data_IF_956889880743
#
_entry.id   IF_956889880743
#
_cell.length_a   1.000
_cell.length_b   1.000
_cell.length_c   1.000
_cell.angle_alpha   90.00
_cell.angle_beta   90.00
_cell.angle_gamma   90.00
#
_symmetry.space_group_name_H-M   'P 1'
#
loop_
_entity.id
_entity.type
_entity.pdbx_description
1 polymer ?
#
# COMPACT_ATOMS: atom_id res chain seq x y z
N UNK A 1 -13.24 -8.96 -19.66
CA UNK A 1 -14.04 -8.23 -18.99
C UNK A 1 -14.99 -8.61 -17.92
N UNK A 2 -14.28 -8.88 -16.77
CA UNK A 2 -15.63 -9.40 -15.67
C UNK A 2 -15.73 -8.17 -14.79
N UNK A 3 -16.65 -7.57 -15.18
CA UNK A 3 -17.40 -6.71 -14.08
C UNK A 3 -17.89 -7.49 -12.68
N UNK A 4 -17.33 -7.40 -11.69
CA UNK A 4 -17.88 -8.08 -10.50
C UNK A 4 -19.26 -7.56 -9.84
N UNK A 5 -20.54 -7.99 -9.76
CA UNK A 5 -21.69 -7.46 -9.06
C UNK A 5 -21.36 -7.10 -7.52
N UNK A 6 -21.43 -5.73 -7.11
CA UNK A 6 -21.36 -5.03 -6.52
C UNK A 6 -22.24 -4.11 -5.62
N UNK A 7 -22.38 -4.29 -4.44
CA UNK A 7 -23.32 -3.53 -3.50
C UNK A 7 -24.86 -3.97 -3.74
N UNK A 8 -26.11 -3.01 -4.06
CA UNK A 8 -27.52 -3.57 -4.09
C UNK A 8 -27.88 -4.37 -4.37
N UNK A 9 -27.23 -4.27 -5.79
CA UNK A 9 -27.21 -5.50 -7.08
C UNK A 9 -26.83 -6.76 -6.56
N UNK A 10 -25.98 -6.87 -5.79
CA UNK A 10 -25.32 -7.71 -5.30
C UNK A 10 -26.42 -8.60 -3.97
N UNK A 11 -26.69 -7.53 -3.40
CA UNK A 11 -27.70 -8.15 -2.09
C UNK A 11 -28.92 -8.64 -2.38
N UNK A 12 -29.53 -8.07 -3.51
CA UNK A 12 -30.55 -8.35 -4.41
C UNK A 12 -30.71 -9.84 -4.63
N UNK A 13 -29.46 -10.25 -5.83
CA UNK A 13 -29.22 -11.94 -6.16
C UNK A 13 -28.69 -12.92 -4.97
N UNK A 14 -28.41 -12.10 -3.77
CA UNK A 14 -28.02 -13.10 -2.80
C UNK A 14 -29.63 -13.24 -2.25
N UNK A 15 -30.69 -12.58 -2.06
CA UNK A 15 -32.06 -12.67 -1.70
C UNK A 15 -32.75 -13.90 -2.67
N UNK A 16 -32.67 -13.47 -3.82
CA UNK A 16 -33.01 -14.00 -4.81
C UNK A 16 -32.65 -15.91 -5.03
N UNK A 17 -31.30 -15.90 -4.43
CA UNK A 17 -31.01 -17.23 -4.33
C UNK A 17 -31.52 -17.53 -3.13
N UNK A 18 -31.55 -16.72 -2.16
CA UNK A 18 -32.15 -17.60 -0.91
C UNK A 18 -33.54 -18.28 -0.83
N UNK A 19 -34.16 -17.33 -2.19
CA UNK A 19 -35.46 -17.99 -2.14
C UNK A 19 -35.54 -19.04 -2.68
N UNK A 20 -34.76 -19.50 -3.91
CA UNK A 20 -34.37 -20.45 -4.87
C UNK A 20 -34.26 -21.43 -3.81
N UNK A 21 -32.99 -21.59 -2.72
CA UNK A 21 -32.58 -22.42 -1.76
C UNK A 21 -33.35 -22.74 -1.04
N UNK A 22 -34.58 -22.33 -0.72
CA UNK A 22 -35.65 -22.87 0.49
C UNK A 22 -36.53 -24.44 -0.74
N UNK A 23 -36.27 -24.21 -2.07
CA UNK A 23 -36.70 -25.52 -2.87
C UNK A 23 -36.09 -26.28 -3.55
N UNK A 24 -34.81 -26.64 -2.87
CA UNK A 24 -33.95 -27.71 -3.53
C UNK A 24 -34.09 -28.80 -2.52
N UNK A 25 -34.06 -29.86 -3.27
CA UNK A 25 -33.99 -31.03 -2.77
C UNK A 25 -33.14 -31.48 -2.17
N UNK A 26 -33.12 -32.31 -1.09
CA UNK A 26 -31.60 -32.75 -0.40
C UNK A 26 -30.53 -33.21 -1.67
N UNK A 27 -30.83 -33.71 -2.56
CA UNK A 27 -29.72 -34.40 -3.50
C UNK A 27 -29.24 -33.22 -4.23
N UNK A 28 -29.66 -32.66 -4.51
CA UNK A 28 -29.49 -30.84 -4.98
C UNK A 28 -28.59 -29.99 -4.24
N UNK A 29 -28.86 -30.10 -2.85
CA UNK A 29 -28.34 -29.58 -2.25
C UNK A 29 -26.85 -29.96 -2.02
N UNK A 30 -26.67 -31.77 -1.95
CA UNK A 30 -25.37 -32.04 -1.52
C UNK A 30 -24.63 -32.57 -2.80
N UNK A 31 -25.43 -32.27 -4.04
CA UNK A 31 -24.87 -31.74 -5.43
C UNK A 31 -23.98 -30.58 -5.57
N UNK A 32 -24.65 -29.37 -4.78
CA UNK A 32 -23.79 -28.06 -4.57
C UNK A 32 -23.11 -28.19 -3.88
N UNK A 33 -22.62 -28.60 -2.41
CA UNK A 33 -22.06 -28.64 -1.57
C UNK A 33 -20.96 -29.55 -2.30
N UNK A 34 -20.82 -30.24 -2.87
CA UNK A 34 -19.91 -31.04 -3.48
C UNK A 34 -18.98 -30.45 -4.60
N UNK A 35 -19.90 -29.66 -5.33
CA UNK A 35 -19.47 -28.68 -6.46
C UNK A 35 -18.85 -27.34 -5.31
N UNK A 36 -19.03 -26.76 -4.22
CA UNK A 36 -18.88 -26.03 -3.74
C UNK A 36 -17.24 -26.24 -2.83
N UNK A 37 -16.88 -27.29 -2.50
CA UNK A 37 -15.54 -28.37 -1.79
C UNK A 37 -15.07 -27.88 -2.69
N UNK A 38 -15.19 -28.69 -4.22
CA UNK A 38 -14.14 -28.92 -5.28
C UNK A 38 -13.88 -27.74 -5.58
N UNK A 39 -14.91 -26.45 -5.67
CA UNK A 39 -14.44 -25.20 -6.34
C UNK A 39 -13.29 -24.61 -4.95
N UNK A 40 -14.24 -24.65 -3.67
CA UNK A 40 -12.38 -24.80 -2.32
C UNK A 40 -11.45 -24.64 -2.48
N UNK A 41 -11.35 -26.37 -2.76
CA UNK A 41 -9.81 -26.76 -3.57
C UNK A 41 -8.80 -26.23 -4.43
N UNK A 42 -9.87 -26.24 -5.39
CA UNK A 42 -9.66 -25.30 -6.68
C UNK A 42 -9.19 -24.09 -6.39
N UNK A 43 -9.74 -23.17 -5.29
CA UNK A 43 -9.12 -21.96 -4.97
C UNK A 43 -7.47 -22.00 -3.99
N UNK A 44 -7.67 -23.37 -3.20
CA UNK A 44 -6.76 -23.46 -2.16
C UNK A 44 -4.90 -23.83 -2.89
N UNK A 45 -5.14 -24.56 -3.89
CA UNK A 45 -4.32 -25.52 -5.03
C UNK A 45 -3.33 -24.04 -5.58
N UNK A 46 -4.65 -23.36 -6.18
CA UNK A 46 -4.15 -21.71 -6.78
C UNK A 46 -3.58 -21.12 -6.11
N UNK A 47 -3.57 -21.27 -4.33
CA UNK A 47 -3.25 -19.94 -3.39
C UNK A 47 -1.67 -20.82 -3.38
N UNK A 48 -2.11 -22.10 -3.42
CA UNK A 48 -0.51 -22.82 -2.78
C UNK A 48 0.40 -22.36 -4.20
N UNK A 49 0.09 -22.57 -5.29
CA UNK A 49 0.85 -22.28 -6.38
C UNK A 49 1.26 -20.90 -6.03
N UNK A 50 0.95 -20.01 -6.09
CA UNK A 50 1.38 -18.54 -5.27
C UNK A 50 2.00 -18.14 -4.68
N UNK A 51 2.15 -18.80 -3.69
CA UNK A 51 2.98 -18.99 -2.49
C UNK A 51 3.69 -20.01 -3.12
N UNK A 52 4.44 -21.18 -3.32
CA UNK A 52 5.11 -21.47 -4.08
C UNK A 52 6.43 -20.48 -4.87
N UNK A 53 5.60 -20.13 -5.82
CA UNK A 53 6.42 -19.21 -6.92
C UNK A 53 6.68 -18.13 -6.41
N UNK A 54 5.94 -17.43 -5.35
CA UNK A 54 6.67 -16.51 -4.65
C UNK A 54 8.14 -16.91 -3.44
N UNK A 55 8.02 -17.79 -3.05
CA UNK A 55 8.97 -18.62 -2.08
C UNK A 55 10.42 -18.70 -3.80
N UNK A 56 9.48 -19.11 -4.48
CA UNK A 56 10.71 -19.28 -5.35
C UNK A 56 11.61 -17.96 -5.93
N UNK A 57 10.65 -16.94 -6.62
CA UNK A 57 11.20 -15.54 -6.71
C UNK A 57 11.93 -15.20 -5.87
N UNK A 58 11.64 -15.06 -4.17
CA UNK A 58 12.14 -15.05 -3.05
C UNK A 58 14.03 -15.43 -3.25
N UNK A 59 14.24 -16.74 -3.27
CA UNK A 59 15.22 -17.61 -3.63
C UNK A 59 15.73 -17.35 -4.64
N UNK A 60 15.57 -17.13 -5.30
CA UNK A 60 16.18 -16.77 -6.82
C UNK A 60 16.93 -14.86 -6.49
N UNK A 61 17.08 -14.62 -5.35
CA UNK A 61 17.46 -13.22 -4.94
C UNK A 61 16.07 -12.25 -5.85
N UNK A 62 15.00 -12.73 -6.24
CA UNK A 62 14.16 -11.68 -5.98
C UNK A 62 13.38 -10.91 -5.13
N UNK A 63 14.03 -9.81 -4.85
CA UNK A 63 12.90 -8.98 -3.27
C UNK A 63 11.46 -9.13 -3.66
N UNK A 64 10.92 -9.67 -2.85
CA UNK A 64 9.51 -9.22 -2.43
C UNK A 64 10.00 -7.82 -2.36
N UNK A 65 8.84 -7.31 -3.59
CA UNK A 65 8.77 -5.97 -3.78
C UNK A 65 8.26 -5.51 -2.36
N UNK A 66 8.33 -4.72 -1.42
CA UNK A 66 7.69 -4.09 -0.49
C UNK A 66 8.06 -2.71 -1.00
N UNK A 67 6.48 -2.41 -1.75
CA UNK A 67 7.29 -1.67 -3.51
C UNK A 67 6.92 -0.24 -2.84
N UNK A 68 5.90 0.35 -1.70
CA UNK A 68 6.34 1.78 -1.34
C UNK A 68 6.97 2.30 -0.85
N UNK A 69 7.39 1.74 0.27
CA UNK A 69 8.44 2.25 1.17
C UNK A 69 9.57 2.42 1.33
N UNK A 70 10.23 1.15 0.38
CA UNK A 70 11.46 1.34 0.09
C UNK A 70 12.04 2.01 -1.56
N UNK A 71 10.94 1.97 -1.85
CA UNK A 71 11.22 3.13 -3.07
C UNK A 71 10.69 4.59 -2.91
N UNK A 72 10.23 4.40 -1.78
CA UNK A 72 9.87 6.32 -1.00
C UNK A 72 11.41 6.66 -0.86
N UNK A 73 11.93 5.56 -0.13
CA UNK A 73 13.08 6.44 0.73
C UNK A 73 14.11 6.55 0.14
N UNK A 74 13.99 5.93 -1.40
CA UNK A 74 15.21 5.61 -2.21
C UNK A 74 14.82 6.66 -2.79
N UNK A 75 14.02 7.32 -3.19
CA UNK A 75 13.70 8.33 -4.01
C UNK A 75 14.02 9.44 -3.14
N UNK A 76 13.45 10.04 -1.85
CA UNK A 76 13.91 10.77 -1.14
C UNK A 76 15.29 10.64 -0.70
N UNK A 77 16.04 9.58 -0.25
CA UNK A 77 17.49 9.67 -0.74
C UNK A 77 18.23 10.52 -2.09
N UNK A 78 17.43 10.02 -3.27
CA UNK A 78 17.78 10.39 -4.22
C UNK A 78 17.43 12.36 -4.33
N UNK A 79 16.63 13.15 -4.46
CA UNK A 79 16.25 14.16 -4.18
C UNK A 79 16.87 14.77 -3.19
N UNK A 80 17.35 14.13 -2.10
CA UNK A 80 18.08 14.93 -1.08
C UNK A 80 19.97 15.34 -1.46
N UNK A 81 20.12 13.92 -2.36
CA UNK A 81 21.17 14.03 -3.09
C UNK A 81 21.31 14.77 -3.62
N UNK A 82 20.45 14.85 -4.76
CA UNK A 82 20.26 16.07 -6.04
C UNK A 82 20.00 17.59 -5.85
N UNK A 83 19.14 17.53 -4.56
CA UNK A 83 19.59 18.76 -3.67
C UNK A 83 20.63 19.24 -3.61
N UNK A 84 21.67 18.43 -2.38
CA UNK A 84 23.11 18.53 -2.38
C UNK A 84 23.76 18.90 -3.49
N UNK A 85 23.89 18.24 -4.36
CA UNK A 85 24.75 18.57 -5.78
C UNK A 85 24.48 19.50 -6.48
N UNK A 86 23.31 19.99 -6.55
CA UNK A 86 22.24 21.23 -7.23
C UNK A 86 23.07 22.76 -6.44
N UNK A 87 22.55 22.43 -4.79
CA UNK A 87 23.53 23.37 -3.71
C UNK A 87 24.96 23.93 -4.31
N UNK A 88 25.66 22.48 -4.24
CA UNK A 88 27.52 22.44 -4.41
C UNK A 88 27.66 23.31 -5.63
N UNK A 89 26.97 22.59 -6.70
CA UNK A 89 27.54 23.20 -8.15
C UNK A 89 26.81 24.82 -7.82
N UNK A 90 26.23 25.15 -7.60
CA UNK A 90 25.53 26.52 -7.45
C UNK A 90 26.72 27.37 -6.65
N UNK A 91 26.86 27.17 -5.42
CA UNK A 91 28.30 27.45 -4.48
C UNK A 91 29.33 27.42 -5.72
N UNK A 92 30.06 26.86 -6.29
CA UNK A 92 30.90 26.61 -7.59
C UNK A 92 31.10 27.54 -8.38
N UNK A 93 29.63 27.62 -9.13
CA UNK A 93 29.21 28.68 -10.19
C UNK A 93 29.39 29.89 -9.42
N UNK A 94 29.00 30.56 -8.30
CA UNK A 94 28.84 31.72 -7.73
C UNK A 94 30.37 32.13 -6.98
N UNK A 95 31.28 30.86 -7.26
CA UNK A 95 32.59 31.59 -6.64
C UNK A 95 33.30 31.52 -7.84
N UNK A 96 32.99 31.09 -8.94
CA UNK A 96 33.70 31.37 -10.37
C UNK A 96 33.44 32.05 -10.89
N UNK A 97 31.92 33.17 -10.37
CA UNK A 97 31.68 34.42 -11.01
C UNK A 97 32.52 35.43 -10.47
N UNK A 98 32.69 35.28 -9.08
CA UNK A 98 33.26 36.44 -8.24
C UNK A 98 35.22 36.48 -8.75
N UNK A 99 35.34 35.18 -9.32
CA UNK A 99 36.87 35.19 -9.89
C UNK A 99 36.82 36.08 -11.06
N UNK A 100 36.37 35.86 -12.05
CA UNK A 100 36.23 35.93 -13.23
C UNK A 100 35.50 37.95 -12.81
N UNK A 101 34.94 38.07 -12.12
CA UNK A 101 34.51 39.71 -12.17
C UNK A 101 35.90 39.82 -11.48
N UNK A 102 36.73 39.73 -10.47
CA UNK A 102 38.26 40.12 -10.20
C UNK A 102 39.15 40.14 -11.04
N UNK A 103 38.77 39.18 -12.21
CA UNK A 103 39.78 39.69 -13.66
C UNK A 103 39.48 40.61 -13.91
N UNK A 104 38.26 40.54 -14.42
CA UNK A 104 37.99 41.50 -15.44
C UNK A 104 38.06 42.98 -14.90
N UNK A 105 37.95 43.08 -13.49
CA UNK A 105 38.63 44.25 -13.42
C UNK A 105 39.79 45.09 -13.69
N UNK A 106 40.93 44.06 -13.90
CA UNK A 106 42.09 44.57 -14.30
C UNK A 106 42.70 43.84 -15.90
N UNK A 107 41.82 43.20 -16.29
CA UNK A 107 41.78 42.59 -17.86
C UNK A 107 41.48 43.35 -18.78
N UNK A 108 42.32 43.53 -19.99
CA UNK A 108 42.50 44.65 -21.41
C UNK A 108 42.09 43.36 -22.65
N UNK A 109 42.20 43.90 -23.68
CA UNK A 109 42.15 43.85 -24.75
C UNK A 109 41.24 42.16 -25.27
N UNK A 110 42.17 41.63 -25.70
CA UNK A 110 41.38 40.03 -25.82
C UNK A 110 41.10 38.89 -24.49
N UNK A 111 42.10 39.48 -23.18
CA UNK A 111 41.73 38.49 -22.35
C UNK A 111 40.08 39.16 -21.44
N UNK A 112 40.28 40.25 -21.65
CA UNK A 112 38.96 40.88 -21.50
C UNK A 112 37.96 40.56 -21.76
N UNK A 113 37.49 39.90 -23.26
CA UNK A 113 36.56 39.63 -24.00
C UNK A 113 36.25 38.24 -23.99
N UNK A 114 37.38 37.50 -23.48
CA UNK A 114 37.32 35.92 -23.13
C UNK A 114 36.64 35.75 -22.23
N UNK A 115 37.47 36.44 -20.61
CA UNK A 115 36.53 36.82 -19.49
C UNK A 115 35.37 36.97 -19.57
N UNK A 116 34.46 37.80 -20.43
CA UNK A 116 33.32 38.18 -20.52
C UNK A 116 32.49 37.35 -20.83
N UNK A 117 32.81 36.51 -22.20
CA UNK A 117 32.03 35.21 -22.61
C UNK A 117 31.89 34.54 -21.92
N UNK A 118 32.98 34.00 -21.02
CA UNK A 118 33.13 32.81 -20.11
C UNK A 118 32.34 33.29 -18.52
N UNK A 119 31.88 34.49 -18.04
CA UNK A 119 30.72 35.00 -17.50
C UNK A 119 29.72 34.72 -17.74
N UNK A 120 29.19 34.96 -19.44
CA UNK A 120 28.05 34.68 -19.57
C UNK A 120 27.65 33.44 -19.51
N UNK A 121 28.67 32.41 -19.75
CA UNK A 121 28.29 30.70 -19.93
C UNK A 121 27.88 30.59 -18.39
N UNK A 122 29.03 30.83 -17.09
CA UNK A 122 28.58 30.64 -15.91
C UNK A 122 27.34 31.40 -15.00
N UNK A 123 27.11 32.60 -16.14
CA UNK A 123 25.41 32.80 -15.62
C UNK A 123 24.43 32.15 -16.38
N UNK A 124 24.40 31.66 -17.67
CA UNK A 124 23.35 30.73 -17.59
C UNK A 124 23.27 29.47 -17.44
N UNK A 125 24.44 28.87 -16.69
CA UNK A 125 24.83 27.77 -15.97
C UNK A 125 24.72 28.10 -14.63
N UNK A 126 24.11 29.21 -14.09
CA UNK A 126 23.70 29.32 -12.45
C UNK A 126 22.25 29.48 -12.90
N UNK A 127 21.98 29.83 -14.08
CA UNK A 127 20.19 29.81 -14.10
C UNK A 127 19.73 28.54 -14.61
N UNK A 128 20.31 27.72 -15.24
CA UNK A 128 20.15 26.70 -15.18
C UNK A 128 19.75 25.72 -14.05
N UNK A 129 20.69 25.95 -12.95
CA UNK A 129 21.05 25.07 -11.75
C UNK A 129 19.76 25.84 -11.06
N UNK A 130 19.51 26.81 -11.06
CA UNK A 130 18.52 27.72 -10.40
C UNK A 130 16.91 26.89 -10.91
N UNK A 131 16.88 26.50 -11.99
CA UNK A 131 15.44 25.82 -12.69
C UNK A 131 15.65 24.72 -12.22
N UNK A 132 16.90 23.87 -11.86
CA UNK A 132 16.83 22.85 -11.59
C UNK A 132 16.96 22.30 -9.88
N UNK A 133 17.17 23.54 -8.86
CA UNK A 133 16.71 23.71 -7.58
C UNK A 133 15.16 23.67 -7.94
N UNK A 134 14.67 24.78 -7.66
CA UNK A 134 12.87 24.51 -8.03
C UNK A 134 12.25 23.58 -9.04
N UNK A 135 12.84 23.03 -9.35
CA UNK A 135 11.93 21.32 -10.03
C UNK A 135 12.45 20.39 -8.69
N UNK A 136 13.16 20.09 -8.02
CA UNK A 136 13.78 19.35 -6.49
C UNK A 136 12.65 19.92 -5.64
N UNK A 137 12.41 20.99 -5.40
CA UNK A 137 11.69 21.79 -4.45
C UNK A 137 10.28 21.48 -4.41
N UNK A 138 9.70 21.57 -6.01
CA UNK A 138 8.62 20.78 -6.35
C UNK A 138 8.33 19.27 -6.47
N UNK A 139 9.43 18.80 -6.79
CA UNK A 139 9.05 17.26 -6.55
C UNK A 139 9.33 16.84 -4.99
N UNK A 140 10.03 17.64 -4.17
CA UNK A 140 9.55 17.35 -2.50
C UNK A 140 8.55 17.26 -2.21
N UNK A 141 8.03 18.77 -2.25
CA UNK A 141 6.49 18.91 -1.75
C UNK A 141 5.73 17.97 -2.12
N UNK A 142 5.55 17.55 -3.79
CA UNK A 142 4.53 16.38 -4.31
C UNK A 142 4.77 14.99 -3.67
N UNK A 143 6.20 14.65 -3.34
CA UNK A 143 6.55 13.37 -2.13
C UNK A 143 5.81 13.46 -0.76
N UNK A 144 6.28 15.00 0.05
CA UNK A 144 5.60 14.90 1.14
C UNK A 144 4.05 14.49 1.41
N UNK A 145 3.28 15.57 0.34
CA UNK A 145 1.68 15.54 0.03
C UNK A 145 1.24 13.77 -0.56
N UNK A 146 2.20 13.01 -0.87
CA UNK A 146 2.12 11.75 -0.87
C UNK A 146 2.30 11.05 0.27
N UNK A 147 2.83 11.16 0.90
CA UNK A 147 3.13 10.46 2.38
C UNK A 147 1.91 10.79 3.43
N UNK A 148 1.76 12.42 3.32
CA UNK A 148 0.28 12.44 4.41
C UNK A 148 -0.99 11.85 3.77
N UNK A 149 -1.05 11.88 2.43
CA UNK A 149 -2.23 11.09 1.89
C UNK A 149 -2.24 9.39 2.08
N UNK A 150 -1.05 8.95 2.18
CA UNK A 150 -1.04 7.52 2.67
C UNK A 150 -1.01 7.16 3.60
N UNK A 151 -0.46 8.17 4.84
CA UNK A 151 -0.80 8.50 6.14
C UNK A 151 -2.12 8.09 6.72
N UNK A 152 -2.65 9.02 6.28
CA UNK A 152 -3.93 8.89 6.30
C UNK A 152 -5.02 7.66 5.97
N UNK A 153 -5.04 7.60 4.58
CA UNK A 153 -5.40 5.89 4.22
C UNK A 153 -4.98 5.38 5.06
N UNK A 154 -3.77 4.78 5.85
CA UNK A 154 -3.53 3.69 6.30
C UNK A 154 -4.58 3.67 7.66
N UNK A 155 -4.52 5.19 8.46
CA UNK A 155 -5.44 5.26 9.36
C UNK A 155 -6.65 4.98 9.57
N UNK A 156 -7.20 5.73 8.38
CA UNK A 156 -9.21 5.22 8.31
C UNK A 156 -8.62 3.39 7.69
N UNK A 157 -7.78 2.79 7.36
CA UNK A 157 -8.15 1.34 7.05
C UNK A 157 -7.53 1.09 8.71
N UNK A 158 -7.11 1.11 9.09
CA UNK A 158 -6.91 0.75 10.62
C UNK A 158 -7.80 0.70 11.90
N UNK A 159 -9.02 1.93 11.55
CA UNK A 159 -10.12 2.46 12.16
C UNK A 159 -11.20 1.31 12.04
N UNK A 160 -10.95 0.91 10.81
CA UNK A 160 -11.82 0.32 9.67
C UNK A 160 -11.47 -1.48 10.20
N UNK A 161 -10.49 -1.71 10.45
CA UNK A 161 -9.95 -2.74 11.12
C UNK A 161 -10.73 -3.24 12.37
N UNK A 162 -10.54 -2.00 13.09
CA UNK A 162 -10.69 -2.33 14.72
C UNK A 162 -12.25 -2.45 15.02
N UNK A 163 -13.06 -1.52 14.07
CA UNK A 163 -14.53 -1.58 14.35
C UNK A 163 -15.05 -2.85 13.51
N UNK A 164 -14.28 -3.69 12.55
CA UNK A 164 -14.19 -5.05 12.37
C UNK A 164 -14.45 -5.86 13.42
N UNK A 165 -13.17 -5.98 13.88
CA UNK A 165 -12.56 -6.58 15.51
C UNK A 165 -13.55 -6.86 16.22
N UNK A 166 -14.00 -5.47 16.50
CA UNK A 166 -15.01 -5.15 17.62
C UNK A 166 -16.21 -6.02 17.53
N UNK A 167 -16.82 -5.62 16.33
CA UNK A 167 -17.66 -6.50 15.48
C UNK A 167 -17.71 -8.31 15.45
N UNK A 168 -16.60 -8.82 15.66
CA UNK A 168 -16.21 -9.79 15.76
C UNK A 168 -15.67 -10.54 17.24
N UNK A 169 -15.66 -9.69 18.00
CA UNK A 169 -15.73 -10.13 19.19
C UNK A 169 -16.93 -10.17 19.82
N UNK A 170 -17.87 -9.01 20.24
CA UNK A 170 -19.14 -9.13 20.02
C UNK A 170 -19.76 -10.24 19.72
N UNK A 171 -19.77 -10.79 18.82
CA UNK A 171 -20.33 -12.10 17.84
C UNK A 171 -19.66 -13.11 18.29
N UNK A 172 -18.54 -13.50 18.81
CA UNK A 172 -17.76 -14.59 19.63
C UNK A 172 -18.57 -14.78 20.96
N UNK A 173 -18.61 -13.69 21.87
CA UNK A 173 -19.07 -13.48 23.16
C UNK A 173 -21.16 -14.03 23.10
N UNK A 174 -21.65 -13.40 22.14
CA UNK A 174 -22.83 -13.89 21.76
C UNK A 174 -23.15 -15.51 21.17
N UNK A 175 -22.17 -16.23 20.69
CA UNK A 175 -21.89 -17.53 20.42
C UNK A 175 -21.48 -18.73 21.63
N UNK A 176 -20.35 -18.21 22.39
CA UNK A 176 -19.80 -18.76 23.59
C UNK A 176 -21.27 -18.30 24.91
N UNK A 177 -21.72 -17.71 24.87
CA UNK A 177 -22.86 -17.75 25.89
C UNK A 177 -24.19 -18.21 25.49
N UNK A 178 -24.43 -18.67 24.11
CA UNK A 178 -25.53 -19.05 23.65
C UNK A 178 -24.99 -21.20 23.77
N UNK A 179 -23.81 -21.38 23.83
CA UNK A 179 -23.11 -22.43 23.87
C UNK A 179 -23.28 -23.03 25.28
N UNK A 180 -22.63 -22.04 26.20
CA UNK A 180 -23.20 -22.38 28.04
C UNK A 180 -24.31 -22.06 28.40
N UNK A 181 -24.90 -21.93 27.91
CA UNK A 181 -26.47 -21.66 27.72
C UNK A 181 -27.40 -22.70 27.12
N UNK A 182 -26.70 -23.81 26.55
CA UNK A 182 -27.03 -25.11 26.04
C UNK A 182 -26.35 -26.08 26.88
N UNK A 183 -25.01 -26.05 27.21
CA UNK A 183 -24.47 -27.15 27.92
C UNK A 183 -25.14 -27.03 29.17
N UNK A 184 -25.93 -25.88 30.18
CA UNK A 184 -26.33 -26.00 31.23
C UNK A 184 -27.76 -26.87 30.88
N UNK A 185 -28.53 -26.21 30.26
CA UNK A 185 -30.03 -27.40 29.68
C UNK A 185 -29.46 -28.76 29.24
N UNK A 186 -27.90 -29.08 28.84
CA UNK A 186 -28.04 -30.64 28.23
C UNK A 186 -27.71 -30.89 29.83
N UNK A 187 -26.87 -30.18 30.48
CA UNK A 187 -26.82 -30.92 32.32
C UNK A 187 -27.85 -31.20 32.85
N UNK A 188 -28.87 -29.83 32.94
CA UNK A 188 -30.16 -30.35 33.97
C UNK A 188 -31.03 -31.11 33.52
N UNK A 189 -30.75 -31.73 32.36
CA UNK A 189 -31.74 -33.16 31.52
C UNK A 189 -30.70 -34.34 31.71
N UNK A 190 -29.48 -34.23 32.13
CA UNK A 190 -28.68 -35.23 32.58
C UNK A 190 -29.23 -35.88 33.83
N UNK A 191 -29.08 -34.25 34.80
CA UNK A 191 -29.60 -34.57 36.62
C UNK A 191 -31.04 -35.03 36.46
N UNK A 192 -32.40 -34.65 36.05
CA UNK A 192 -33.25 -35.00 35.73
C UNK A 192 -33.54 -36.33 35.24
N UNK A 193 -32.70 -37.15 34.55
CA UNK A 193 -32.63 -38.31 34.32
C UNK A 193 -31.78 -39.61 34.81
N UNK A 194 -31.45 -39.37 35.57
CA UNK A 194 -30.77 -40.34 36.74
C UNK A 194 -32.03 -40.69 38.09
N UNK A 195 -32.25 -42.11 37.00
CA UNK A 195 -32.92 -42.79 37.96
C UNK A 195 -32.73 -43.46 39.49
N UNK A 196 -33.79 -42.93 40.48
CA UNK A 196 -33.67 -43.35 42.34
C UNK A 196 -32.60 -44.53 42.29
N UNK A 197 -32.08 -44.86 43.34
CA UNK A 197 -31.52 -45.94 43.58
C UNK A 197 -32.73 -46.79 43.93
N UNK A 198 -32.70 -47.93 43.29
CA UNK A 198 -33.43 -49.59 44.26
C UNK A 198 -32.96 -49.27 45.24
#
# INVERSE_FOLDING_TARGET
MASGLRGPKLAAKLKDRKEDAKELTPEEADKLKTKLDALSEQYRARREKLMEKRQELVAKGQKKVLVAKERHEKRQEKLASSSAAVTEKSGQVELRLREIDSKLATATGEEKTRLEIEKKRLEALGQRLDKAAEKLDKAEDKLEKKEEKAEDKLDKKVEKLDKREEKLEQRQDKKEAKIEAKAEKAEAKKDKAAPAPQ
#
